data_IF_685019330242
#
_entry.id   IF_685019330242
#
_cell.length_a   1.000
_cell.length_b   1.000
_cell.length_c   1.000
_cell.angle_alpha   90.00
_cell.angle_beta   90.00
_cell.angle_gamma   90.00
#
_symmetry.space_group_name_H-M   'P 1'
#
loop_
_entity.id
_entity.type
_entity.pdbx_description
1 polymer ?
#
# COMPACT_ATOMS: atom_id res chain seq x y z
N UNK A 1 -31.28 4.39 -7.65
CA UNK A 1 -29.51 4.06 -7.39
C UNK A 1 -29.50 3.36 -6.10
N UNK A 2 -29.92 3.20 -5.08
CA UNK A 2 -29.65 2.37 -3.89
C UNK A 2 -29.52 1.24 -3.57
N UNK A 3 -30.61 0.44 -4.38
CA UNK A 3 -30.46 -0.59 -4.64
C UNK A 3 -29.41 -1.44 -5.87
N UNK A 4 -28.70 -0.32 -6.94
CA UNK A 4 -27.85 -0.61 -7.92
C UNK A 4 -26.62 -0.52 -6.98
N UNK A 5 -26.10 0.47 -6.20
CA UNK A 5 -24.69 0.41 -4.66
C UNK A 5 -25.10 -0.71 -4.16
N UNK A 6 -26.24 -1.20 -3.45
CA UNK A 6 -25.61 -2.70 -2.70
C UNK A 6 -26.06 -4.02 -3.69
N UNK A 7 -26.10 -3.95 -5.05
CA UNK A 7 -25.96 -4.73 -5.87
C UNK A 7 -24.99 -5.52 -6.16
N UNK A 8 -24.58 -7.01 -6.33
CA UNK A 8 -23.70 -7.76 -6.49
C UNK A 8 -23.45 -7.97 -7.94
N UNK A 9 -24.14 -7.01 -8.80
CA UNK A 9 -24.19 -7.11 -10.19
C UNK A 9 -22.56 -6.99 -10.86
N UNK A 10 -21.98 -5.84 -10.42
CA UNK A 10 -20.67 -5.56 -10.36
C UNK A 10 -19.50 -6.74 -10.72
N UNK A 11 -19.81 -7.60 -9.49
CA UNK A 11 -18.87 -8.35 -9.28
C UNK A 11 -19.24 -9.88 -9.91
N UNK A 12 -20.13 -9.37 -10.70
CA UNK A 12 -21.00 -10.62 -11.60
C UNK A 12 -20.29 -10.66 -13.14
N UNK A 13 -20.06 -9.28 -13.15
CA UNK A 13 -19.93 -9.07 -14.60
C UNK A 13 -17.89 -8.93 -14.34
N UNK A 14 -17.49 -9.07 -13.66
CA UNK A 14 -16.47 -9.19 -13.66
C UNK A 14 -15.88 -10.62 -13.89
N UNK A 15 -14.63 -10.51 -15.22
CA UNK A 15 -13.96 -12.11 -15.20
C UNK A 15 -13.79 -12.91 -14.14
N UNK A 16 -13.40 -14.28 -13.97
CA UNK A 16 -12.59 -14.91 -12.63
C UNK A 16 -11.46 -14.55 -12.05
N UNK A 17 -11.37 -14.57 -10.99
CA UNK A 17 -10.08 -14.41 -10.62
C UNK A 17 -9.15 -14.81 -11.50
N UNK A 18 -8.09 -14.04 -11.94
CA UNK A 18 -6.84 -14.30 -12.57
C UNK A 18 -5.48 -15.23 -11.65
N UNK A 19 -5.60 -15.07 -10.75
CA UNK A 19 -4.76 -15.40 -9.57
C UNK A 19 -5.30 -16.82 -8.96
N UNK A 20 -3.98 -17.81 -9.25
CA UNK A 20 -4.32 -19.17 -9.38
C UNK A 20 -3.52 -19.59 -7.50
N UNK A 21 -2.92 -18.61 -6.82
CA UNK A 21 -2.63 -18.99 -5.26
C UNK A 21 -2.75 -17.80 -4.54
N UNK A 22 -4.03 -17.64 -3.83
CA UNK A 22 -4.51 -16.18 -3.30
C UNK A 22 -4.52 -16.54 -1.65
N UNK A 23 -3.24 -17.57 -1.11
CA UNK A 23 -3.27 -18.00 0.05
C UNK A 23 -2.40 -16.56 0.77
N UNK A 24 -1.58 -15.90 -0.05
CA UNK A 24 -1.20 -14.70 0.64
C UNK A 24 -2.08 -13.09 0.70
N UNK A 25 -3.39 -13.28 0.02
CA UNK A 25 -4.30 -11.93 0.36
C UNK A 25 -5.26 -12.66 1.57
N UNK A 26 -4.70 -12.16 2.40
CA UNK A 26 -5.72 -11.99 3.70
C UNK A 26 -5.94 -10.39 4.28
N UNK A 27 -7.47 -9.95 4.46
CA UNK A 27 -7.67 -8.98 5.54
C UNK A 27 -7.05 -9.14 6.46
N UNK A 28 -7.50 -7.74 6.86
CA UNK A 28 -6.89 -7.71 8.51
C UNK A 28 -6.94 -6.02 8.95
N UNK A 29 -6.74 -6.02 9.94
CA UNK A 29 -6.84 -4.52 10.66
C UNK A 29 -5.20 -4.21 10.83
N UNK A 30 -5.23 -2.72 10.05
CA UNK A 30 -3.79 -1.71 10.25
C UNK A 30 -4.09 -0.63 11.46
N UNK A 31 -3.16 -0.85 11.76
CA UNK A 31 -2.85 0.11 12.62
C UNK A 31 -1.64 1.57 11.53
N UNK A 32 -2.28 2.36 11.63
CA UNK A 32 -2.15 3.93 11.02
C UNK A 32 -1.47 4.98 11.76
N UNK A 33 -0.31 5.15 10.97
CA UNK A 33 0.68 6.34 12.00
C UNK A 33 0.12 7.56 11.08
N UNK A 34 -1.18 7.96 10.95
CA UNK A 34 -1.34 9.16 10.06
C UNK A 34 -2.96 9.54 10.23
N UNK A 35 -3.59 11.28 10.16
CA UNK A 35 -4.54 11.36 10.81
C UNK A 35 -5.28 12.30 11.75
N UNK A 36 -4.90 11.29 12.54
CA UNK A 36 -5.71 11.44 14.03
C UNK A 36 -4.96 12.43 15.17
N UNK A 37 -3.86 12.82 14.74
CA UNK A 37 -3.17 13.30 15.31
C UNK A 37 -2.19 14.36 15.22
N UNK A 38 -2.67 14.81 13.81
CA UNK A 38 -1.59 15.99 13.28
C UNK A 38 -0.71 15.32 12.32
N UNK A 39 0.52 15.72 11.97
CA UNK A 39 1.39 15.00 11.62
C UNK A 39 2.56 14.18 12.04
N UNK A 40 2.02 12.90 12.07
CA UNK A 40 3.54 12.19 12.51
C UNK A 40 4.63 12.25 12.18
N UNK A 41 5.70 12.63 13.09
CA UNK A 41 7.05 12.10 12.64
C UNK A 41 7.38 10.84 12.18
N UNK A 42 7.59 11.10 11.42
CA UNK A 42 8.57 9.46 10.38
C UNK A 42 9.69 9.04 11.44
N UNK A 43 9.67 8.87 11.67
CA UNK A 43 10.93 8.58 12.93
C UNK A 43 11.03 6.95 13.34
N UNK A 44 12.28 6.24 13.20
CA UNK A 44 12.17 4.85 13.87
C UNK A 44 11.47 4.47 15.11
N UNK A 45 11.50 5.36 15.87
CA UNK A 45 10.90 5.42 17.58
C UNK A 45 9.18 5.24 17.51
N UNK A 46 8.82 6.46 16.93
CA UNK A 46 7.08 6.01 16.30
C UNK A 46 6.69 5.10 15.63
N UNK A 47 7.28 4.76 14.54
CA UNK A 47 6.82 3.32 13.43
C UNK A 47 7.02 2.60 14.37
N UNK A 48 8.06 2.31 15.37
CA UNK A 48 7.77 0.96 16.44
C UNK A 48 6.74 1.16 17.45
N UNK A 49 6.72 2.25 18.18
CA UNK A 49 5.35 2.17 18.97
C UNK A 49 4.12 1.88 18.23
N UNK A 50 3.71 2.31 16.78
CA UNK A 50 2.68 1.78 15.94
C UNK A 50 2.78 0.40 15.69
N UNK A 51 3.83 0.05 15.86
CA UNK A 51 4.04 -1.36 15.44
C UNK A 51 3.99 -2.58 16.73
N UNK A 52 4.03 -2.05 17.81
CA UNK A 52 3.47 -2.57 19.05
C UNK A 52 2.13 -2.17 19.19
N UNK A 53 2.13 -1.55 19.08
CA UNK A 53 0.42 -0.79 18.74
C UNK A 53 -0.18 -2.30 18.14
N UNK A 54 -0.16 -2.43 17.44
CA UNK A 54 -0.69 -3.35 15.62
C UNK A 54 -0.61 -4.90 16.93
N UNK A 55 0.39 -5.16 17.06
CA UNK A 55 0.75 -6.30 17.66
C UNK A 55 0.05 -6.69 19.30
N UNK A 56 0.01 -5.59 20.18
CA UNK A 56 -0.84 -5.72 21.13
C UNK A 56 -2.17 -5.69 20.90
N UNK A 57 -3.03 -5.14 19.66
CA UNK A 57 -4.28 -5.18 19.39
C UNK A 57 -4.49 -6.75 18.57
N UNK A 58 -3.55 -7.15 18.24
CA UNK A 58 -3.41 -8.35 17.39
C UNK A 58 -4.26 -8.27 16.01
N UNK A 59 -3.64 -7.10 15.73
CA UNK A 59 -4.05 -6.73 14.19
C UNK A 59 -2.59 -7.11 13.31
N UNK A 60 -2.71 -7.26 12.26
CA UNK A 60 -1.98 -8.17 11.50
C UNK A 60 -0.76 -7.17 10.59
N UNK A 61 -1.42 -6.16 10.47
CA UNK A 61 -0.53 -4.69 9.83
C UNK A 61 -0.58 -3.43 10.48
N UNK A 62 0.92 -2.72 10.02
CA UNK A 62 0.82 -1.59 10.02
C UNK A 62 1.03 -0.75 8.93
N UNK A 63 0.71 0.24 8.74
CA UNK A 63 0.87 0.99 7.63
C UNK A 63 1.77 2.46 7.91
N UNK A 64 2.91 2.45 7.04
CA UNK A 64 3.48 3.43 6.97
C UNK A 64 3.43 4.54 6.23
N UNK A 65 2.46 5.44 6.54
CA UNK A 65 2.06 6.61 5.62
C UNK A 65 3.28 7.24 4.37
N UNK A 66 3.13 8.71 4.39
CA UNK A 66 3.69 9.46 3.34
C UNK A 66 5.00 9.84 4.41
N UNK A 67 5.84 10.70 3.02
CA UNK A 67 7.02 10.52 3.78
C UNK A 67 8.16 9.32 4.49
N UNK A 68 7.80 8.24 3.86
CA UNK A 68 8.66 7.21 4.27
C UNK A 68 9.66 6.96 3.28
N UNK A 69 9.52 7.61 2.40
CA UNK A 69 10.88 7.44 0.77
C UNK A 69 11.23 9.05 0.61
N UNK A 70 10.90 9.92 1.89
CA UNK A 70 11.30 11.56 1.81
C UNK A 70 10.07 11.94 0.91
N UNK A 71 11.16 13.05 -0.04
CA UNK A 71 9.94 13.93 -1.13
C UNK A 71 9.31 13.07 -1.52
N UNK A 72 8.02 13.46 -1.98
CA UNK A 72 6.71 12.76 -3.20
C UNK A 72 6.43 13.66 -3.80
N UNK A 73 5.75 13.24 -4.97
CA UNK A 73 5.27 13.93 -6.20
C UNK A 73 6.17 15.28 -6.55
N UNK A 74 7.56 14.97 -6.73
CA UNK A 74 9.14 15.66 -7.07
C UNK A 74 9.48 15.08 -8.08
N UNK A 75 10.48 15.61 -8.64
CA UNK A 75 11.65 14.84 -9.60
C UNK A 75 12.41 14.22 -8.93
N UNK A 76 12.37 14.01 -7.85
CA UNK A 76 13.56 13.15 -7.22
C UNK A 76 13.10 12.26 -5.94
N UNK A 77 11.63 12.53 -6.48
CA UNK A 77 10.67 11.29 -5.70
C UNK A 77 11.59 10.15 -6.05
N UNK A 78 11.89 8.95 -5.31
CA UNK A 78 12.77 7.60 -5.62
C UNK A 78 11.80 6.72 -4.43
N UNK A 79 10.87 5.98 -4.47
CA UNK A 79 10.06 4.94 -3.97
C UNK A 79 10.77 3.87 -3.59
N UNK A 80 12.26 3.36 -3.98
CA UNK A 80 12.84 2.56 -3.84
C UNK A 80 13.43 2.60 -2.81
N UNK A 81 13.57 3.92 -2.22
CA UNK A 81 14.75 3.85 -0.90
C UNK A 81 14.11 4.64 0.03
N UNK A 82 14.06 4.40 1.42
CA UNK A 82 13.40 5.04 2.40
C UNK A 82 14.51 6.21 3.16
N UNK A 83 13.53 7.12 3.31
CA UNK A 83 14.25 8.25 4.09
C UNK A 83 15.80 8.49 4.45
N UNK A 84 16.19 9.11 4.94
CA UNK A 84 17.68 8.77 5.64
C UNK A 84 17.49 8.75 7.00
N UNK A 85 16.30 8.51 7.77
CA UNK A 85 16.48 8.80 9.32
C UNK A 85 15.88 7.34 9.56
N UNK A 86 15.34 6.42 8.60
CA UNK A 86 14.59 5.23 8.42
C UNK A 86 15.57 3.96 8.30
N UNK A 87 15.89 3.14 9.20
CA UNK A 87 16.25 1.47 9.25
C UNK A 87 15.22 0.98 8.62
N UNK A 88 14.90 0.78 7.19
CA UNK A 88 13.74 -0.46 6.62
C UNK A 88 13.98 -1.72 6.92
N UNK A 89 15.22 -2.53 6.58
CA UNK A 89 15.64 -3.45 7.09
C UNK A 89 15.88 -3.88 8.85
N UNK A 90 15.39 -2.20 9.89
CA UNK A 90 15.06 -2.99 11.08
C UNK A 90 13.76 -3.06 11.54
N UNK A 91 12.85 -1.96 10.84
CA UNK A 91 11.41 -1.80 10.99
C UNK A 91 10.80 -3.14 10.41
N UNK A 92 11.43 -3.60 9.50
CA UNK A 92 11.06 -5.21 8.54
C UNK A 92 11.31 -6.31 10.03
N UNK A 93 12.47 -6.75 10.22
CA UNK A 93 12.72 -7.03 11.50
C UNK A 93 11.88 -7.27 12.45
N UNK A 94 11.86 -5.60 13.05
CA UNK A 94 10.79 -5.60 14.39
C UNK A 94 9.53 -6.12 13.93
N UNK A 95 8.88 -5.85 12.98
CA UNK A 95 7.33 -5.83 12.79
C UNK A 95 7.12 -7.16 12.55
N UNK A 96 8.18 -8.55 11.93
CA UNK A 96 8.27 -9.80 11.80
C UNK A 96 8.31 -10.09 13.44
N UNK A 97 9.30 -10.22 14.32
CA UNK A 97 9.01 -10.58 15.56
C UNK A 97 7.98 -10.31 16.45
N UNK A 98 7.02 -9.34 15.97
CA UNK A 98 6.45 -8.99 16.52
C UNK A 98 4.30 -9.30 16.14
N UNK A 99 4.75 -10.12 15.06
CA UNK A 99 3.18 -11.00 14.38
C UNK A 99 3.05 -9.86 13.08
N UNK A 100 3.74 -8.98 13.30
CA UNK A 100 3.28 -7.20 12.33
C UNK A 100 3.67 -7.35 10.59
N UNK A 101 3.17 -7.52 9.87
CA UNK A 101 3.65 -7.38 8.23
C UNK A 101 3.08 -5.84 8.29
N UNK A 102 4.24 -5.04 7.10
CA UNK A 102 4.16 -3.97 6.72
C UNK A 102 3.25 -3.05 5.28
N UNK A 103 3.06 -2.39 5.94
CA UNK A 103 2.05 -1.98 4.15
C UNK A 103 2.83 -0.41 3.58
N UNK A 104 3.02 -0.04 2.64
CA UNK A 104 3.76 1.15 2.39
C UNK A 104 2.97 1.91 2.01
N UNK A 105 2.67 3.26 1.96
CA UNK A 105 2.43 4.63 1.68
C UNK A 105 2.51 5.20 0.08
N UNK A 106 2.53 4.72 -0.55
CA UNK A 106 2.66 5.67 -2.75
C UNK A 106 1.84 6.86 -3.33
N UNK A 107 2.60 7.84 -3.44
CA UNK A 107 1.89 8.62 -4.35
C UNK A 107 1.80 8.63 -5.84
N UNK A 108 1.05 8.54 -6.31
CA UNK A 108 0.29 8.06 -7.48
C UNK A 108 1.49 8.39 -8.80
N UNK A 109 1.87 9.73 -8.53
CA UNK A 109 2.50 9.95 -10.02
C UNK A 109 4.52 9.56 -9.67
N UNK A 110 4.68 8.89 -8.53
CA UNK A 110 5.58 8.58 -8.35
C UNK A 110 6.28 7.46 -8.72
N UNK A 111 5.15 6.12 -8.24
CA UNK A 111 4.52 4.69 -8.53
C UNK A 111 4.95 5.12 -10.15
N UNK A 112 4.46 5.88 -10.98
CA UNK A 112 4.10 6.19 -12.40
C UNK A 112 5.60 6.27 -13.13
N UNK A 113 5.87 7.09 -12.26
CA UNK A 113 6.91 8.09 -13.26
C UNK A 113 8.46 6.67 -13.70
N UNK A 114 9.05 6.91 -14.95
CA UNK A 114 9.49 6.23 -15.53
C UNK A 114 9.51 4.34 -15.04
N UNK A 115 8.23 4.11 -15.16
CA UNK A 115 7.57 2.80 -14.64
C UNK A 115 8.32 2.33 -12.87
N UNK A 116 8.63 3.33 -12.22
CA UNK A 116 9.09 2.98 -11.25
C UNK A 116 8.62 1.48 -10.39
N UNK A 117 7.30 1.69 -10.49
CA UNK A 117 6.18 0.21 -9.98
C UNK A 117 7.33 -1.11 -10.56
N UNK A 118 7.85 -1.11 -11.36
CA UNK A 118 8.22 -2.38 -11.79
C UNK A 118 9.57 -2.88 -11.18
N UNK A 119 10.55 -1.46 -10.27
CA UNK A 119 11.51 -1.82 -9.54
C UNK A 119 11.31 -2.24 -7.88
N UNK A 120 10.24 -1.14 -7.50
CA UNK A 120 9.86 -0.79 -6.51
C UNK A 120 9.02 -2.06 -5.94
N UNK A 121 7.90 -2.96 -6.49
CA UNK A 121 7.32 -4.10 -6.30
C UNK A 121 8.06 -5.29 -6.53
N UNK A 122 8.78 -5.41 -6.19
CA UNK A 122 9.90 -6.67 -6.85
C UNK A 122 10.84 -6.44 -5.33
N UNK A 123 11.31 -4.98 -4.95
CA UNK A 123 11.98 -4.95 -3.78
C UNK A 123 11.12 -5.29 -3.03
N UNK A 124 9.79 -4.61 -2.68
CA UNK A 124 8.60 -4.77 -1.76
C UNK A 124 8.54 -5.84 -1.41
N UNK A 125 8.35 -6.52 -2.07
CA UNK A 125 8.18 -8.75 -2.23
C UNK A 125 9.22 -9.14 -1.66
N UNK A 126 10.94 -8.50 -2.11
CA UNK A 126 11.90 -9.22 -1.31
C UNK A 126 12.11 -8.24 0.11
N UNK A 127 11.57 -7.61 0.34
CA UNK A 127 11.28 -6.88 1.92
C UNK A 127 10.07 -7.89 2.55
N UNK A 128 9.44 -8.33 2.25
CA UNK A 128 8.10 -9.28 2.67
C UNK A 128 7.12 -8.03 3.21
N UNK A 129 7.11 -6.79 2.73
CA UNK A 129 5.77 -5.97 2.33
C UNK A 129 4.82 -6.48 2.23
N UNK A 130 3.10 -6.68 2.74
CA UNK A 130 1.96 -7.26 2.60
C UNK A 130 1.44 -6.29 1.77
N UNK A 131 1.45 -5.15 1.68
CA UNK A 131 0.53 -4.29 0.51
C UNK A 131 1.32 -2.85 -0.07
N UNK A 132 0.43 -2.10 -0.56
CA UNK A 132 1.02 -0.94 -0.88
C UNK A 132 -0.56 -0.13 -0.60
N UNK A 133 -0.49 0.79 -0.32
CA UNK A 133 -1.90 1.72 -0.35
C UNK A 133 -1.16 3.23 -1.62
N UNK A 134 -2.04 3.20 -2.23
CA UNK A 134 -1.51 4.18 -3.27
C UNK A 134 -2.46 5.64 -3.45
N UNK A 135 -2.38 6.71 -3.56
CA UNK A 135 -2.82 8.05 -3.21
C UNK A 135 -2.79 8.98 -3.91
N UNK A 136 -3.94 9.48 -4.31
CA UNK A 136 -3.81 10.87 -5.31
C UNK A 136 -3.60 10.55 -6.59
N UNK A 137 -4.72 9.88 -7.05
CA UNK A 137 -4.76 9.47 -8.89
C UNK A 137 -5.05 10.69 -9.66
N UNK A 138 -6.08 12.05 -8.48
CA UNK A 138 -6.28 13.09 -9.35
C UNK A 138 -6.85 12.91 -10.66
N UNK A 139 -7.66 12.13 -11.28
CA UNK A 139 -8.40 11.89 -12.21
C UNK A 139 -9.42 10.90 -12.36
N UNK A 140 -10.41 10.71 -13.14
CA UNK A 140 -11.49 9.33 -12.98
C UNK A 140 -11.73 9.64 -14.82
N UNK A 141 -10.88 9.09 -15.68
CA UNK A 141 -10.88 8.95 -16.86
C UNK A 141 -10.56 7.34 -17.60
N UNK A 142 -11.08 6.71 -18.92
CA UNK A 142 -10.70 5.59 -19.05
C UNK A 142 -8.54 5.56 -18.82
N UNK A 143 -8.01 6.48 -19.09
CA UNK A 143 -6.73 6.14 -18.74
C UNK A 143 -6.50 5.14 -17.18
N UNK A 144 -6.82 6.25 -16.60
CA UNK A 144 -6.64 5.93 -14.86
C UNK A 144 -7.68 4.07 -14.54
N UNK A 145 -8.30 4.03 -15.49
CA UNK A 145 -9.16 2.60 -15.13
C UNK A 145 -8.05 1.66 -15.26
N UNK A 146 -7.22 2.11 -16.83
CA UNK A 146 -6.28 1.21 -17.36
C UNK A 146 -5.42 1.00 -16.52
N UNK A 147 -4.81 2.16 -16.20
CA UNK A 147 -4.00 2.54 -15.29
C UNK A 147 -4.01 1.26 -13.37
N UNK A 148 -5.25 1.82 -13.15
CA UNK A 148 -5.71 0.33 -12.08
C UNK A 148 -5.49 -0.89 -12.46
N UNK A 149 -6.12 -1.46 -13.36
CA UNK A 149 -5.92 -2.69 -14.06
C UNK A 149 -4.38 -3.28 -13.93
N UNK A 150 -3.25 -1.99 -14.80
CA UNK A 150 -1.80 -2.47 -15.04
C UNK A 150 -1.35 -2.60 -13.46
N UNK A 151 -1.41 -1.77 -12.34
CA UNK A 151 -0.93 -1.92 -10.95
C UNK A 151 -1.50 -2.79 -10.38
N UNK A 152 -2.55 -3.36 -10.26
CA UNK A 152 -2.97 -4.62 -9.94
C UNK A 152 -2.31 -5.90 -10.29
N UNK A 153 -2.72 -6.01 -11.68
CA UNK A 153 -1.59 -7.00 -11.96
C UNK A 153 -0.17 -6.93 -11.80
N UNK A 154 0.27 -5.75 -11.62
CA UNK A 154 1.79 -6.04 -11.56
C UNK A 154 2.17 -6.36 -9.80
N UNK A 155 1.30 -5.61 -9.28
CA UNK A 155 1.33 -5.93 -7.66
C UNK A 155 0.74 -7.13 -7.64
N UNK A 156 -0.12 -8.05 -8.23
CA UNK A 156 0.07 -9.43 -7.83
C UNK A 156 0.85 -10.25 -7.87
N UNK A 157 1.60 -10.01 -9.14
CA UNK A 157 3.00 -10.66 -9.58
C UNK A 157 3.71 -10.55 -8.53
N UNK A 158 3.93 -9.18 -7.54
CA UNK A 158 4.47 -9.32 -6.86
C UNK A 158 4.40 -9.79 -5.12
N UNK A 159 3.03 -10.76 -5.17
CA UNK A 159 2.31 -11.14 -4.11
C UNK A 159 1.68 -9.81 -2.84
N UNK A 160 1.35 -8.11 -3.60
CA UNK A 160 1.40 -7.19 -2.98
C UNK A 160 -0.22 -6.70 -2.93
N UNK A 161 -1.04 -6.83 -1.69
CA UNK A 161 -2.20 -6.80 -1.80
C UNK A 161 -2.05 -4.48 -2.24
N UNK A 162 -3.12 -4.27 -2.50
CA UNK A 162 -3.71 -2.85 -3.41
C UNK A 162 -4.40 -2.39 -2.79
N UNK A 163 -4.20 -0.90 -2.14
CA UNK A 163 -5.35 0.04 -1.19
C UNK A 163 -5.02 1.23 -2.74
N UNK A 164 -5.86 1.21 -3.54
CA UNK A 164 -6.08 2.61 -3.77
C UNK A 164 -7.01 3.91 -3.03
N UNK A 165 -6.50 4.57 -2.23
CA UNK A 165 -6.90 5.91 -1.74
C UNK A 165 -7.33 7.10 -2.45
N UNK A 166 -8.43 7.43 -1.95
CA UNK A 166 -9.04 8.72 -2.57
C UNK A 166 -9.50 8.40 -4.22
N UNK A 167 -9.51 7.18 -4.65
CA UNK A 167 -10.09 6.24 -5.84
C UNK A 167 -11.78 6.21 -6.34
N UNK A 168 -12.03 5.88 -7.33
CA UNK A 168 -13.41 5.69 -7.29
C UNK A 168 -13.68 4.46 -6.90
N UNK A 169 -15.07 4.00 -6.66
CA UNK A 169 -15.34 2.83 -6.54
C UNK A 169 -15.12 1.45 -7.07
N UNK A 170 -14.70 0.80 -6.77
CA UNK A 170 -14.06 -0.28 -8.14
C UNK A 170 -15.40 -0.87 -8.43
N UNK A 171 -14.66 -1.30 -9.86
CA UNK A 171 -15.80 -2.40 -10.36
C UNK A 171 -15.68 -3.72 -10.01
#
# INVERSE_FOLDING_TARGET
PGQFIESEIIRTLNPPCAIEDTEWIKPGLCAWDHWWSGEVKMEMDVIKEYIDLASAQGWPYMLIDWQWYGPYNEAKADITKPAPQLDMPEILRYAKERGVRIWLWLYSSDVNRNDAYKEAFRLYQKWGVAGIKIDFMDRQDQYMVNWYRRIIEEAAKCQLMVNFHGAYKPD
#
